data_IF_823418413360
#
_entry.id   IF_823418413360
#
_cell.length_a   1.000
_cell.length_b   1.000
_cell.length_c   1.000
_cell.angle_alpha   90.00
_cell.angle_beta   90.00
_cell.angle_gamma   90.00
#
_symmetry.space_group_name_H-M   'P 1'
#
loop_
_entity.id
_entity.type
_entity.pdbx_description
1 polymer ?
#
# COMPACT_ATOMS: atom_id res chain seq x y z
N UNK A 1 17.15 4.37 -10.48
CA UNK A 1 16.23 4.93 -9.21
C UNK A 1 15.90 5.79 -8.15
N UNK A 2 17.42 6.02 -7.30
CA UNK A 2 17.95 6.71 -6.39
C UNK A 2 17.43 8.26 -6.80
N UNK A 3 17.88 8.86 -7.89
CA UNK A 3 17.37 9.87 -8.39
C UNK A 3 15.87 10.57 -8.74
N UNK A 4 14.99 9.50 -8.08
CA UNK A 4 13.96 9.42 -8.11
C UNK A 4 12.88 9.50 -6.47
N UNK A 5 13.77 9.13 -5.50
CA UNK A 5 13.13 8.75 -4.51
C UNK A 5 13.90 9.63 -3.18
N UNK A 6 14.90 10.81 -4.00
CA UNK A 6 16.20 10.92 -3.07
C UNK A 6 15.90 12.31 -3.48
N UNK A 7 16.09 13.29 -2.49
CA UNK A 7 16.79 14.99 -2.65
C UNK A 7 18.13 15.21 -3.28
N UNK A 8 18.05 16.61 -4.01
CA UNK A 8 19.36 16.46 -4.56
C UNK A 8 21.03 16.02 -3.51
N UNK A 9 20.97 16.55 -2.20
CA UNK A 9 21.61 16.58 -1.22
C UNK A 9 22.18 15.39 -0.54
N UNK A 10 20.96 13.95 -0.51
CA UNK A 10 21.34 12.64 -0.42
C UNK A 10 21.62 11.93 -1.14
N UNK A 11 21.97 12.64 -2.48
CA UNK A 11 21.81 11.81 -3.55
C UNK A 11 23.43 12.02 -3.61
N UNK A 12 23.84 13.21 -3.19
CA UNK A 12 25.68 13.36 -2.94
C UNK A 12 26.23 12.78 -2.17
N UNK A 13 25.53 12.16 -0.94
CA UNK A 13 25.77 11.63 -0.02
C UNK A 13 25.81 9.46 0.00
N UNK A 14 25.42 9.92 -0.99
CA UNK A 14 25.07 7.87 -1.10
C UNK A 14 26.44 7.46 -1.63
N UNK A 15 26.99 6.40 -1.17
CA UNK A 15 28.07 5.63 -1.80
C UNK A 15 27.49 4.42 -2.42
N UNK A 16 27.25 5.03 -4.00
CA UNK A 16 27.29 4.35 -4.85
C UNK A 16 27.90 3.05 -5.26
N UNK A 17 29.33 2.83 -4.93
CA UNK A 17 29.83 1.98 -4.64
C UNK A 17 29.97 0.68 -3.65
N UNK A 18 29.32 0.93 -2.73
CA UNK A 18 29.45 0.16 -1.54
C UNK A 18 27.96 -0.51 -1.90
N UNK A 19 26.70 -0.08 -2.89
CA UNK A 19 25.48 -0.89 -3.11
C UNK A 19 26.25 -1.93 -3.93
N UNK A 20 26.18 -3.19 -3.65
CA UNK A 20 26.38 -4.47 -4.62
C UNK A 20 25.08 -5.21 -5.14
N UNK A 21 23.99 -4.93 -4.12
CA UNK A 21 22.69 -5.33 -5.02
C UNK A 21 21.59 -4.96 -3.92
N UNK A 22 20.36 -5.17 -4.53
CA UNK A 22 19.05 -5.09 -4.63
C UNK A 22 18.79 -4.98 -3.08
N UNK A 23 19.31 -5.61 -2.37
CA UNK A 23 19.03 -5.76 -1.02
C UNK A 23 19.97 -4.66 0.25
N UNK A 24 21.09 -4.28 -0.68
CA UNK A 24 22.22 -3.60 0.04
C UNK A 24 21.81 -2.10 0.00
N UNK A 25 20.81 -1.86 -1.32
CA UNK A 25 20.50 -0.69 -1.49
C UNK A 25 18.91 -0.55 -0.87
N UNK A 26 18.27 -1.91 -0.68
CA UNK A 26 17.09 -1.33 0.38
C UNK A 26 17.38 -0.70 1.80
N UNK A 27 18.45 -2.02 2.79
CA UNK A 27 19.14 -0.90 3.19
C UNK A 27 19.38 0.06 3.47
N UNK A 28 20.21 0.35 2.81
CA UNK A 28 20.96 1.88 3.01
C UNK A 28 19.67 3.26 2.77
N UNK A 29 19.02 2.58 1.48
CA UNK A 29 17.51 3.48 1.72
C UNK A 29 16.86 3.63 3.25
N UNK A 30 16.45 2.05 3.58
CA UNK A 30 16.13 2.16 5.32
C UNK A 30 16.65 2.88 6.09
N UNK A 31 18.27 2.96 6.24
CA UNK A 31 19.14 3.35 7.11
C UNK A 31 19.21 5.06 6.75
N UNK A 32 19.35 5.70 5.70
CA UNK A 32 18.80 7.43 5.66
C UNK A 32 17.37 7.36 5.28
N UNK A 33 16.21 6.62 5.95
CA UNK A 33 14.84 6.92 6.13
C UNK A 33 14.48 7.27 5.06
N UNK A 34 15.01 7.09 3.30
CA UNK A 34 14.17 7.20 2.42
C UNK A 34 12.89 6.13 2.08
N UNK A 35 13.09 4.97 2.91
CA UNK A 35 12.04 4.17 3.14
C UNK A 35 11.80 3.81 4.96
N UNK A 36 9.94 4.32 4.72
CA UNK A 36 9.50 3.32 6.26
C UNK A 36 8.85 2.38 6.55
N UNK A 37 9.42 1.64 7.05
CA UNK A 37 9.16 0.46 7.45
C UNK A 37 7.72 0.34 8.62
N UNK A 38 6.30 -0.10 7.72
CA UNK A 38 5.20 0.42 8.55
C UNK A 38 4.58 -1.18 8.93
N UNK A 39 4.14 -1.52 10.27
CA UNK A 39 3.59 -2.68 10.63
C UNK A 39 2.36 -2.59 9.92
N UNK A 40 1.83 -3.58 9.28
CA UNK A 40 -0.01 -3.56 8.57
C UNK A 40 -1.26 -2.98 9.49
N UNK A 41 -0.80 -3.27 11.18
CA UNK A 41 -2.02 -3.53 12.11
C UNK A 41 -1.59 -1.79 13.07
N UNK A 42 -0.74 -0.82 12.29
CA UNK A 42 -1.19 0.19 12.60
C UNK A 42 0.69 0.93 12.70
N UNK A 43 0.54 2.28 13.03
CA UNK A 43 1.76 2.88 13.41
C UNK A 43 2.58 2.44 14.59
N UNK A 44 3.78 2.21 14.96
CA UNK A 44 4.86 1.90 16.28
C UNK A 44 5.00 2.81 17.07
N UNK A 45 4.68 4.25 16.69
CA UNK A 45 4.86 5.57 17.04
C UNK A 45 3.69 6.80 16.46
N UNK A 46 2.66 6.83 17.21
CA UNK A 46 1.56 7.80 16.54
C UNK A 46 2.26 8.72 15.86
N UNK A 47 1.56 9.40 15.02
CA UNK A 47 2.29 10.30 13.96
C UNK A 47 3.63 9.91 12.88
N UNK A 48 3.83 8.65 13.11
CA UNK A 48 5.09 7.72 12.45
C UNK A 48 5.03 8.55 10.74
N UNK A 49 3.77 8.25 10.41
CA UNK A 49 3.91 8.43 8.99
C UNK A 49 3.80 9.91 8.52
N UNK A 50 3.22 10.80 8.93
CA UNK A 50 3.19 12.17 9.09
C UNK A 50 4.71 12.45 9.47
N UNK A 51 5.09 12.43 9.88
CA UNK A 51 6.67 13.06 10.51
C UNK A 51 7.37 12.36 9.06
N UNK A 52 7.44 11.38 8.49
CA UNK A 52 8.21 10.86 7.66
C UNK A 52 7.84 11.57 6.26
N UNK A 53 6.44 11.38 5.83
CA UNK A 53 5.62 12.21 4.79
C UNK A 53 6.60 13.82 4.67
N UNK A 54 6.09 14.70 6.06
CA UNK A 54 6.67 15.80 5.69
C UNK A 54 8.20 16.13 6.19
N UNK A 55 9.21 14.82 6.48
CA UNK A 55 10.23 14.81 6.56
C UNK A 55 10.59 14.72 4.69
N UNK A 56 10.17 13.97 3.97
CA UNK A 56 10.63 13.35 2.81
C UNK A 56 10.36 14.15 2.13
N UNK A 57 8.99 15.32 2.00
CA UNK A 57 8.48 16.59 1.08
C UNK A 57 9.54 17.81 1.50
N UNK A 58 10.09 17.86 2.64
CA UNK A 58 11.25 18.85 2.86
C UNK A 58 11.98 18.22 2.01
N UNK A 59 13.11 17.42 2.21
CA UNK A 59 14.00 16.90 1.71
C UNK A 59 14.21 16.88 -0.03
N UNK A 60 13.38 16.15 -0.49
CA UNK A 60 12.99 16.19 -1.83
C UNK A 60 12.71 17.65 -2.34
N UNK A 61 11.46 18.38 -2.07
CA UNK A 61 11.28 19.52 -2.51
C UNK A 61 11.18 20.79 -2.20
N UNK A 62 11.60 21.07 -0.80
CA UNK A 62 11.35 22.06 0.48
C UNK A 62 10.27 22.21 1.07
N UNK A 63 9.39 21.64 1.24
CA UNK A 63 8.25 21.89 0.87
C UNK A 63 7.61 21.12 2.25
N UNK A 64 6.20 21.52 2.74
CA UNK A 64 5.55 20.80 4.07
C UNK A 64 4.25 20.35 4.00
N UNK A 65 3.68 19.48 4.70
CA UNK A 65 2.54 18.83 4.52
C UNK A 65 1.40 20.65 5.23
N UNK A 66 0.30 20.47 4.42
CA UNK A 66 -0.37 21.45 4.86
C UNK A 66 -1.70 21.29 6.05
N UNK A 67 -1.44 20.16 6.51
CA UNK A 67 -2.03 19.72 8.09
C UNK A 67 -1.33 19.21 8.73
N UNK A 68 -1.89 18.86 9.99
CA UNK A 68 -1.28 18.42 11.53
C UNK A 68 -1.35 17.02 11.42
N UNK A 69 -0.65 17.19 12.30
CA UNK A 69 -0.36 15.30 12.96
C UNK A 69 -1.64 14.90 12.97
N UNK A 70 -2.51 15.22 13.79
CA UNK A 70 -3.75 14.93 14.43
C UNK A 70 -5.26 14.89 13.26
N UNK A 71 -4.70 15.82 11.61
CA UNK A 71 -5.61 15.75 11.30
C UNK A 71 -6.01 14.32 10.44
N UNK A 72 -5.18 13.17 10.53
CA UNK A 72 -5.20 12.07 9.70
C UNK A 72 -5.63 10.85 10.67
N UNK A 73 -5.83 11.49 12.05
CA UNK A 73 -7.05 10.65 12.82
C UNK A 73 -7.80 11.39 13.09
N UNK A 74 -8.02 12.29 13.34
CA UNK A 74 -9.04 12.41 13.20
C UNK A 74 -10.28 12.36 12.41
N UNK A 75 -9.98 12.69 10.94
CA UNK A 75 -10.51 11.94 9.67
C UNK A 75 -10.66 10.71 9.58
N UNK A 76 -9.70 9.82 9.81
CA UNK A 76 -9.88 8.29 9.98
C UNK A 76 -11.19 7.87 11.10
N UNK A 77 -11.37 8.41 11.95
CA UNK A 77 -12.70 8.25 13.24
C UNK A 77 -13.56 8.88 13.09
N UNK A 78 -13.28 10.21 12.28
CA UNK A 78 -14.78 10.25 11.13
C UNK A 78 -15.49 9.46 9.87
N UNK A 79 -14.52 8.97 9.36
CA UNK A 79 -15.20 8.24 8.17
C UNK A 79 -15.13 6.38 8.71
N UNK A 80 -14.67 6.11 9.56
CA UNK A 80 -14.57 4.53 10.11
C UNK A 80 -15.84 4.50 11.57
N UNK A 81 -16.66 4.59 11.33
CA UNK A 81 -17.84 4.25 12.36
C UNK A 81 -17.33 3.22 13.15
N UNK A 82 -16.44 1.78 12.67
CA UNK A 82 -16.44 0.65 13.16
C UNK A 82 -15.18 0.38 12.44
N UNK A 83 -13.68 0.85 13.23
CA UNK A 83 -12.45 0.92 12.99
C UNK A 83 -11.97 -0.78 13.34
N UNK A 84 -11.57 -1.33 12.29
CA UNK A 84 -10.70 -2.68 12.60
C UNK A 84 -8.84 -2.15 12.65
N UNK A 85 -8.62 -3.51 13.50
CA UNK A 85 -6.81 -3.55 13.78
C UNK A 85 -6.32 -3.91 11.67
N UNK A 86 -5.83 -3.30 11.79
CA UNK A 86 -5.21 -3.00 10.34
C UNK A 86 -5.91 -1.80 9.33
N UNK A 87 -6.86 -1.37 9.40
CA UNK A 87 -7.50 -0.62 8.86
C UNK A 87 -6.92 1.26 8.15
N UNK A 88 -6.07 1.55 10.04
CA UNK A 88 -5.51 2.95 9.87
C UNK A 88 -4.46 3.06 8.57
N UNK A 89 -3.09 1.97 8.64
CA UNK A 89 -2.15 2.20 7.88
C UNK A 89 -2.80 2.51 5.78
N UNK A 90 -3.70 1.64 5.71
CA UNK A 90 -4.49 1.99 4.06
C UNK A 90 -5.31 3.11 4.16
N UNK A 91 -5.93 3.72 4.86
CA UNK A 91 -6.40 4.59 5.32
C UNK A 91 -5.63 5.90 5.12
N UNK A 92 -4.19 6.03 6.18
CA UNK A 92 -3.47 7.25 6.22
C UNK A 92 -2.50 6.62 4.68
N UNK A 93 -2.28 6.21 4.47
CA UNK A 93 -1.73 5.87 3.28
C UNK A 93 -2.51 6.82 2.05
N UNK A 94 -3.48 6.15 1.99
CA UNK A 94 -4.38 6.97 0.78
C UNK A 94 -4.75 8.40 1.12
N UNK A 95 -4.90 9.16 2.26
CA UNK A 95 -5.28 10.88 2.82
C UNK A 95 -3.87 11.39 2.64
N UNK A 96 -2.22 10.95 2.83
CA UNK A 96 -1.45 11.80 2.42
C UNK A 96 -1.26 11.81 1.19
N UNK A 97 -1.32 10.20 -0.03
CA UNK A 97 -1.33 10.32 -1.11
C UNK A 97 -1.98 10.85 -1.82
N UNK A 98 -2.96 11.98 -1.53
CA UNK A 98 -3.91 12.56 -1.81
C UNK A 98 -3.28 14.19 -1.60
N UNK A 99 -2.81 14.31 -0.91
CA UNK A 99 -2.09 15.81 -0.31
C UNK A 99 -0.50 15.20 -1.25
N UNK A 100 0.26 14.77 -1.09
CA UNK A 100 1.44 14.23 -1.83
C UNK A 100 1.47 15.05 -2.88
N UNK A 101 0.04 14.18 -3.96
CA UNK A 101 -0.01 14.91 -5.06
C UNK A 101 -0.02 15.96 -5.70
N UNK A 102 -0.44 16.77 -5.17
CA UNK A 102 -0.87 18.39 -4.98
C UNK A 102 1.03 19.03 -4.92
N UNK A 103 1.66 18.53 -4.33
CA UNK A 103 2.77 18.91 -4.11
C UNK A 103 3.74 18.67 -4.66
N UNK A 104 3.35 17.56 -5.60
CA UNK A 104 4.55 17.27 -6.77
C UNK A 104 5.15 15.70 -6.26
N UNK A 105 4.35 15.00 -5.43
CA UNK A 105 5.08 13.78 -4.60
C UNK A 105 4.09 12.80 -4.91
N UNK A 106 4.29 11.51 -4.59
CA UNK A 106 3.51 10.49 -4.85
C UNK A 106 3.90 9.29 -3.35
N UNK A 107 3.41 8.67 -3.07
CA UNK A 107 3.71 7.49 -2.46
C UNK A 107 4.08 6.16 -3.62
N UNK A 108 5.17 5.29 -3.57
CA UNK A 108 5.41 4.17 -3.83
C UNK A 108 5.58 3.14 -2.80
N UNK A 109 5.03 2.03 -2.60
CA UNK A 109 5.05 0.88 -2.01
C UNK A 109 6.16 -0.10 -3.05
N UNK A 110 7.01 -0.67 -1.99
CA UNK A 110 8.21 -1.81 -2.28
C UNK A 110 7.57 -2.97 -1.10
N UNK A 111 6.57 -3.63 -2.43
CA UNK A 111 6.78 -5.25 -1.96
C UNK A 111 7.67 -6.19 -1.86
N UNK A 112 7.88 -6.56 -0.84
CA UNK A 112 9.04 -7.73 0.00
C UNK A 112 7.88 -9.38 0.05
N UNK A 113 6.90 -9.08 -0.65
CA UNK A 113 6.30 -10.13 -0.27
C UNK A 113 5.91 -11.03 1.18
N UNK A 114 5.59 -10.08 2.55
CA UNK A 114 5.27 -9.74 3.36
C UNK A 114 4.78 -9.05 4.02
N UNK A 115 4.24 -8.97 5.24
CA UNK A 115 3.11 -8.29 6.15
C UNK A 115 3.38 -6.72 6.28
N UNK A 116 4.47 -6.67 5.75
CA UNK A 116 5.30 -4.91 6.00
C UNK A 116 5.16 -4.00 4.79
N UNK A 117 4.33 -2.57 5.44
CA UNK A 117 4.28 -1.33 4.62
C UNK A 117 6.08 -0.79 3.95
N UNK A 118 6.49 -1.24 2.99
CA UNK A 118 7.54 -0.30 2.69
C UNK A 118 7.73 0.71 1.98
N UNK A 119 7.49 1.99 2.28
CA UNK A 119 6.74 2.80 2.00
C UNK A 119 7.88 4.24 1.48
N UNK A 120 7.78 4.49 0.11
CA UNK A 120 8.26 5.23 -0.11
C UNK A 120 7.84 6.43 -0.46
N UNK A 121 8.78 7.85 -0.65
CA UNK A 121 7.83 8.82 -1.23
C UNK A 121 8.82 9.06 -2.83
N UNK A 122 8.02 9.48 -4.08
CA UNK A 122 9.07 9.46 -5.45
C UNK A 122 7.99 10.83 -5.82
N UNK A 123 9.25 11.40 -6.53
CA UNK A 123 8.56 12.94 -7.57
C UNK A 123 7.50 12.04 -8.60
N UNK A 124 6.15 12.84 -8.10
CA UNK A 124 4.83 12.61 -9.49
C UNK A 124 5.46 12.12 -10.24
N UNK A 125 6.31 13.04 -11.20
CA UNK A 125 6.80 12.45 -12.70
C UNK A 125 7.27 11.47 -13.27
N UNK A 126 8.04 10.86 -12.04
CA UNK A 126 8.72 9.94 -11.91
C UNK A 126 8.42 8.85 -11.24
N UNK A 127 7.43 8.44 -10.43
CA UNK A 127 6.24 7.61 -10.40
C UNK A 127 6.14 6.52 -10.90
N UNK A 128 5.09 6.82 -11.85
CA UNK A 128 4.84 5.68 -12.74
C UNK A 128 6.19 4.86 -13.51
N UNK A 129 7.44 5.73 -13.78
CA UNK A 129 8.67 4.51 -14.59
C UNK A 129 9.29 4.15 -13.42
N UNK A 130 9.00 3.77 -12.17
CA UNK A 130 8.99 2.96 -10.89
C UNK A 130 8.85 1.61 -11.43
N UNK A 131 7.87 1.70 -11.23
CA UNK A 131 7.33 0.32 -11.97
C UNK A 131 7.85 -0.89 -12.89
N UNK A 132 8.69 -0.26 -13.61
CA UNK A 132 9.47 -0.75 -14.91
C UNK A 132 10.72 -0.87 -14.54
N UNK A 133 11.33 -0.47 -13.12
CA UNK A 133 12.15 -0.96 -12.38
C UNK A 133 11.62 -2.63 -11.88
N UNK A 134 12.79 -3.43 -12.78
CA UNK A 134 12.83 -5.06 -12.59
C UNK A 134 13.75 -5.21 -11.07
N UNK A 135 13.20 -6.00 -10.18
CA UNK A 135 14.26 -6.37 -9.30
C UNK A 135 13.48 -8.02 -9.30
N UNK A 136 14.38 -9.24 -8.61
CA UNK A 136 13.86 -10.30 -7.72
C UNK A 136 13.70 -10.33 -6.46
N UNK A 137 14.37 -9.26 -5.64
CA UNK A 137 14.44 -8.68 -4.32
C UNK A 137 12.95 -8.10 -3.87
N UNK A 138 12.16 -6.76 -4.99
CA UNK A 138 11.03 -6.35 -4.74
C UNK A 138 10.22 -6.41 -6.19
N UNK A 139 9.17 -5.58 -5.79
CA UNK A 139 8.04 -4.91 -6.91
C UNK A 139 7.64 -3.69 -6.40
N UNK A 140 8.01 -2.70 -7.25
CA UNK A 140 7.68 -1.19 -6.90
C UNK A 140 6.16 -1.60 -7.67
N UNK A 141 5.21 -0.94 -6.29
CA UNK A 141 4.06 -0.43 -6.88
C UNK A 141 3.30 0.89 -6.03
N UNK A 142 2.23 1.46 -7.14
CA UNK A 142 2.12 2.80 -6.55
C UNK A 142 0.58 2.67 -5.67
N UNK A 143 0.15 3.20 -4.69
CA UNK A 143 -0.99 2.76 -4.00
C UNK A 143 -2.05 2.82 -4.79
N UNK A 144 -2.25 3.09 -5.63
CA UNK A 144 -3.33 2.76 -7.09
C UNK A 144 -3.38 0.70 -7.36
N UNK A 145 -2.51 0.13 -6.91
CA UNK A 145 -2.49 -0.70 -7.63
C UNK A 145 -2.92 -2.00 -6.27
N UNK A 146 -2.31 -1.10 -5.04
CA UNK A 146 -2.52 -2.12 -3.88
C UNK A 146 -4.14 -1.80 -3.41
N UNK A 147 -4.53 -0.36 -3.41
CA UNK A 147 -6.40 -1.01 -3.53
C UNK A 147 -6.85 -1.36 -4.61
N UNK A 148 -6.42 -2.23 -5.97
CA UNK A 148 -7.00 -3.19 -6.60
C UNK A 148 -7.14 -4.79 -6.37
N UNK A 149 -6.82 -4.99 -5.15
CA UNK A 149 -7.20 -6.01 -4.55
C UNK A 149 -8.14 -6.21 -3.40
N UNK A 150 -8.80 -7.57 -3.54
CA UNK A 150 -9.82 -7.58 -2.76
C UNK A 150 -9.82 -9.27 -2.36
N UNK A 151 -10.13 -9.45 -0.38
CA UNK A 151 -10.36 -10.86 -0.01
C UNK A 151 -11.65 -10.87 0.54
N UNK A 152 -11.92 -12.18 0.08
CA UNK A 152 -13.20 -13.06 -0.05
C UNK A 152 -13.09 -13.54 0.98
N UNK A 153 -14.00 -13.44 2.06
CA UNK A 153 -13.85 -15.04 3.01
C UNK A 153 -15.54 -15.09 2.72
N UNK A 154 -15.38 -16.56 2.49
CA UNK A 154 -17.15 -17.18 2.42
C UNK A 154 -17.39 -18.28 3.00
N UNK A 155 -18.11 -18.53 3.72
CA UNK A 155 -18.93 -19.35 4.71
C UNK A 155 -20.10 -19.79 4.09
N UNK A 156 -19.56 -21.13 3.27
CA UNK A 156 -21.05 -21.68 2.67
C UNK A 156 -22.31 -21.68 3.33
N UNK A 157 -23.26 -21.51 2.81
CA UNK A 157 -24.25 -21.39 3.67
C UNK A 157 -25.29 -22.57 4.12
N UNK A 158 -24.67 -23.88 3.21
CA UNK A 158 -24.93 -25.26 3.22
C UNK A 158 -24.49 -26.41 3.94
N UNK A 159 -23.00 -26.12 3.49
CA UNK A 159 -21.86 -27.46 4.26
C UNK A 159 -21.22 -26.40 5.59
N UNK A 160 -21.23 -25.52 5.48
CA UNK A 160 -20.40 -24.64 6.31
C UNK A 160 -19.05 -24.53 6.32
N UNK A 161 -18.70 -25.16 5.04
CA UNK A 161 -17.32 -24.61 4.93
C UNK A 161 -17.07 -23.47 4.61
N UNK A 162 -15.36 -23.35 4.52
CA UNK A 162 -14.94 -22.37 4.52
C UNK A 162 -14.03 -21.75 2.92
N UNK A 163 -14.11 -20.70 1.90
CA UNK A 163 -13.99 -20.30 0.76
C UNK A 163 -13.00 -19.04 1.50
N UNK A 164 -11.73 -18.64 1.04
CA UNK A 164 -10.90 -17.84 0.91
C UNK A 164 -10.33 -17.29 -0.61
N UNK A 165 -10.19 -16.40 -1.31
CA UNK A 165 -10.29 -15.32 -2.41
C UNK A 165 -9.31 -14.28 -2.29
N UNK A 166 -8.24 -14.75 -2.92
CA UNK A 166 -7.43 -13.06 -2.46
C UNK A 166 -7.03 -12.88 -4.23
N UNK A 167 -7.70 -11.56 -4.40
CA UNK A 167 -7.82 -11.31 -5.98
C UNK A 167 -7.29 -10.01 -6.29
N UNK A 168 -7.54 -9.69 -7.93
CA UNK A 168 -7.45 -8.49 -8.40
C UNK A 168 -9.07 -7.84 -8.22
N UNK A 169 -9.51 -6.88 -7.84
CA UNK A 169 -11.03 -6.05 -8.48
C UNK A 169 -11.51 -6.63 -9.56
N UNK A 170 -10.81 -6.83 -10.55
CA UNK A 170 -10.53 -7.14 -11.82
C UNK A 170 -10.98 -8.31 -12.26
N UNK A 171 -9.92 -9.35 -11.28
CA UNK A 171 -10.23 -10.88 -11.18
C UNK A 171 -11.91 -10.93 -10.69
N UNK A 172 -11.93 -10.06 -9.54
CA UNK A 172 -13.41 -10.41 -8.54
C UNK A 172 -14.80 -10.26 -9.83
N UNK A 173 -14.46 -8.91 -10.39
CA UNK A 173 -15.80 -8.40 -11.50
C UNK A 173 -15.87 -9.55 -12.49
N UNK A 174 -14.75 -10.52 -12.71
CA UNK A 174 -14.82 -11.80 -13.81
C UNK A 174 -15.50 -13.23 -13.22
N UNK A 175 -15.46 -12.92 -12.07
CA UNK A 175 -16.21 -14.60 -11.47
C UNK A 175 -17.44 -14.52 -11.47
N UNK A 176 -17.50 -15.65 -12.64
CA UNK A 176 -18.95 -16.34 -12.76
C UNK A 176 -18.84 -17.87 -12.31
N UNK A 177 -19.86 -18.43 -12.13
CA UNK A 177 -20.11 -20.00 -11.71
C UNK A 177 -19.28 -20.22 -10.68
N UNK A 178 -18.88 -19.87 -9.70
CA UNK A 178 -18.04 -20.06 -8.62
C UNK A 178 -18.71 -20.86 -7.67
N UNK A 179 -18.75 -22.03 -7.80
CA UNK A 179 -19.06 -22.93 -6.57
C UNK A 179 -18.18 -23.16 -5.49
N UNK A 180 -19.13 -23.68 -4.28
CA UNK A 180 -18.61 -24.31 -3.12
C UNK A 180 -17.90 -25.90 -3.78
N UNK A 181 -16.49 -26.13 -3.28
CA UNK A 181 -15.80 -27.04 -4.02
C UNK A 181 -16.48 -28.58 -3.09
N UNK A 182 -17.10 -28.61 -1.54
CA UNK A 182 -17.33 -29.57 -0.98
C UNK A 182 -18.98 -30.21 -1.25
N UNK A 183 -19.78 -28.84 -1.78
CA UNK A 183 -21.05 -29.40 -2.03
C UNK A 183 -21.89 -28.27 -3.26
N UNK A 184 -21.26 -27.66 -3.95
CA UNK A 184 -21.65 -26.99 -5.22
C UNK A 184 -22.52 -26.08 -5.09
N UNK A 185 -22.62 -25.79 -3.85
CA UNK A 185 -23.37 -24.41 -3.31
C UNK A 185 -22.57 -23.29 -4.49
N UNK A 186 -23.30 -22.36 -5.33
CA UNK A 186 -23.21 -21.31 -6.36
C UNK A 186 -22.88 -20.29 -5.36
N UNK A 187 -21.34 -19.17 -5.47
CA UNK A 187 -21.26 -18.58 -4.64
C UNK A 187 -21.40 -17.08 -6.03
N UNK A 188 -20.95 -17.16 -7.04
CA UNK A 188 -21.64 -16.42 -8.24
C UNK A 188 -22.23 -16.64 -9.29
N UNK A 189 -22.68 -16.58 -9.84
CA UNK A 189 -24.05 -16.91 -11.40
C UNK A 189 -23.13 -16.59 -11.95
N UNK A 190 -24.17 -16.98 -13.51
CA UNK A 190 -23.28 -16.98 -14.62
C UNK A 190 -23.01 -14.89 -15.10
N UNK A 191 -23.77 -14.68 -14.42
CA UNK A 191 -22.84 -13.11 -14.58
C UNK A 191 -22.82 -12.16 -13.21
N UNK A 192 -21.76 -13.04 -12.79
CA UNK A 192 -21.17 -12.42 -11.83
C UNK A 192 -21.69 -11.83 -10.66
N UNK A 193 -22.89 -11.85 -10.54
CA UNK A 193 -23.86 -11.66 -8.83
C UNK A 193 -23.49 -12.84 -8.23
N UNK A 194 -23.47 -11.97 -6.62
CA UNK A 194 -23.16 -13.20 -5.85
C UNK A 194 -24.68 -13.42 -5.57
N UNK A 195 -24.24 -14.55 -4.88
CA UNK A 195 -25.52 -15.65 -4.76
C UNK A 195 -25.34 -15.94 -3.09
N UNK A 196 -24.52 -15.79 -2.41
CA UNK A 196 -24.49 -15.80 -0.95
C UNK A 196 -23.87 -14.97 -0.20
N UNK A 197 -24.19 -14.30 1.18
CA UNK A 197 -23.19 -13.63 2.06
C UNK A 197 -22.33 -13.99 1.92
N UNK A 198 -20.95 -13.08 1.85
CA UNK A 198 -19.45 -12.84 1.62
C UNK A 198 -18.95 -11.76 2.27
N UNK A 199 -17.67 -11.79 3.17
CA UNK A 199 -17.18 -11.02 3.89
C UNK A 199 -15.85 -10.59 2.78
N UNK A 200 -16.07 -9.08 2.06
CA UNK A 200 -15.14 -8.33 1.79
C UNK A 200 -14.06 -7.30 2.19
N UNK A 201 -12.71 -7.01 1.76
CA UNK A 201 -11.90 -6.57 2.48
C UNK A 201 -11.55 -6.08 1.25
N UNK A 202 -11.38 -4.84 0.89
CA UNK A 202 -10.35 -3.87 0.22
C UNK A 202 -9.01 -3.70 0.42
N UNK A 203 -8.43 -3.66 -0.49
CA UNK A 203 -6.58 -2.82 -0.20
C UNK A 203 -5.68 -2.57 -1.69
#
# INVERSE_FOLDING_TARGET
MLAKVLGEKELLEIDVQGIKDDESLFHELVNRKAILLADWSGEDKEGMLYHFFNSRLQSMLGKHLSVSEEDVYQKFNQETEESKRGDFIPFALSYFDKLLKKLGARIVLLDLENDTYNIMVSYKKDAPKLKSIKSDFWKLSTLKQKQGRVVIYIICPECKDTAYYDMSIEEESNMKNVKCEKCGTLFWDESANEVVNMEKTYY
#
